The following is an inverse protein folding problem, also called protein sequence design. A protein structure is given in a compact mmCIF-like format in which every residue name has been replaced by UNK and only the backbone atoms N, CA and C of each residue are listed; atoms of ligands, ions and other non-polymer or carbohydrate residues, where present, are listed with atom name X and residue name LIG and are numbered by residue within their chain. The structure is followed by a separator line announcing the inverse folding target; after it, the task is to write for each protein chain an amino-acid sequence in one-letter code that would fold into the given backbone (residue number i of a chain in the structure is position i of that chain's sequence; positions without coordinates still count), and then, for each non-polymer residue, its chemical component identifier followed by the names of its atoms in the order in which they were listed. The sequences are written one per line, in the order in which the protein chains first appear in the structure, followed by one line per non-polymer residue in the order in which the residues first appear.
data_IF_014583983366
#
_entry.id   IF_014583983366
#
_cell.length_a   1.000
_cell.length_b   1.000
_cell.length_c   1.000
_cell.angle_alpha   90.00
_cell.angle_beta   90.00
_cell.angle_gamma   90.00
#
_symmetry.space_group_name_H-M   'P 1'
#
loop_
_entity.id
_entity.type
_entity.pdbx_description
1 polymer ?
#
# COMPACT_ATOMS: atom_id res chain seq x y z
N UNK A 1 22.28 -8.51 59.56
CA UNK A 1 21.73 -9.23 60.22
C UNK A 1 22.50 -10.77 60.59
N UNK A 2 22.35 -10.35 61.96
CA UNK A 2 23.03 -11.43 62.94
C UNK A 2 22.84 -12.40 62.90
N UNK A 3 23.27 -13.88 62.59
CA UNK A 3 22.69 -15.44 62.29
C UNK A 3 23.31 -16.38 63.70
N UNK A 4 23.76 -15.78 64.43
CA UNK A 4 24.82 -16.04 65.83
C UNK A 4 23.86 -16.71 66.54
N UNK A 5 22.56 -15.47 67.41
CA UNK A 5 21.88 -16.23 68.32
C UNK A 5 21.01 -16.89 67.65
N UNK A 6 20.14 -17.01 66.16
CA UNK A 6 19.32 -18.06 65.64
C UNK A 6 19.99 -19.65 65.91
N UNK A 7 21.27 -19.84 65.56
CA UNK A 7 21.48 -20.87 65.54
C UNK A 7 22.09 -21.50 66.98
N UNK A 8 22.44 -20.58 68.05
CA UNK A 8 21.98 -21.01 69.84
C UNK A 8 20.86 -21.44 70.03
N UNK A 9 19.63 -20.83 69.40
CA UNK A 9 18.16 -20.99 69.64
C UNK A 9 17.74 -22.34 69.42
N UNK A 10 17.73 -22.94 67.93
CA UNK A 10 17.64 -23.69 67.54
C UNK A 10 18.65 -24.92 67.94
N UNK A 11 20.06 -24.67 68.30
CA UNK A 11 20.65 -25.80 69.24
C UNK A 11 19.86 -26.38 70.12
N UNK A 12 19.60 -25.07 71.08
CA UNK A 12 19.02 -25.56 72.73
C UNK A 12 17.43 -25.89 72.12
N UNK A 13 16.43 -25.54 71.28
CA UNK A 13 15.54 -26.34 70.76
C UNK A 13 15.21 -27.17 70.30
N UNK A 14 16.57 -28.25 70.03
CA UNK A 14 16.96 -29.08 69.75
C UNK A 14 17.22 -29.84 70.68
N UNK A 15 17.87 -29.89 71.20
CA UNK A 15 18.51 -30.64 72.64
C UNK A 15 17.57 -30.84 73.68
N UNK A 16 16.50 -29.35 73.71
CA UNK A 16 15.19 -29.67 74.97
C UNK A 16 14.58 -30.68 74.37
N UNK A 17 14.17 -31.26 73.16
CA UNK A 17 13.35 -31.78 72.65
C UNK A 17 13.01 -33.45 72.69
N UNK A 18 12.78 -33.77 73.42
CA UNK A 18 12.52 -35.21 73.76
C UNK A 18 11.72 -36.13 72.67
N UNK A 19 12.07 -36.28 71.60
CA UNK A 19 11.97 -36.60 70.11
C UNK A 19 11.39 -38.03 70.86
N UNK A 20 10.37 -38.51 71.01
CA UNK A 20 10.00 -40.02 71.17
C UNK A 20 9.13 -40.47 69.91
N UNK A 21 10.32 -40.78 69.19
CA UNK A 21 9.94 -41.17 67.48
C UNK A 21 9.88 -42.39 67.86
N UNK A 22 8.84 -43.12 67.55
CA UNK A 22 8.60 -44.46 66.81
C UNK A 22 9.08 -45.08 65.74
N UNK A 23 9.48 -46.43 65.61
CA UNK A 23 10.00 -46.79 64.17
C UNK A 23 9.15 -46.30 63.05
N UNK A 24 8.06 -46.44 63.20
CA UNK A 24 6.91 -46.14 62.38
C UNK A 24 6.60 -44.83 61.71
N UNK A 25 6.94 -43.85 63.08
CA UNK A 25 6.74 -42.34 62.87
C UNK A 25 8.33 -41.97 62.04
N UNK A 26 9.19 -42.64 62.36
CA UNK A 26 10.71 -42.35 61.50
C UNK A 26 10.61 -42.89 60.11
N UNK A 27 10.00 -43.65 59.85
CA UNK A 27 9.56 -44.35 58.29
C UNK A 27 9.01 -43.46 57.50
N UNK A 28 7.94 -42.79 58.51
CA UNK A 28 6.96 -41.45 57.89
C UNK A 28 7.85 -40.51 57.48
N UNK A 29 8.89 -39.36 58.54
CA UNK A 29 9.04 -38.68 58.22
C UNK A 29 10.20 -39.02 57.18
N UNK A 30 10.86 -40.07 57.21
CA UNK A 30 11.64 -40.48 55.61
C UNK A 30 11.24 -40.70 54.55
N UNK A 31 10.22 -40.74 54.58
CA UNK A 31 9.06 -40.75 53.36
C UNK A 31 9.07 -39.31 53.01
N UNK A 32 8.75 -38.72 53.71
CA UNK A 32 8.26 -37.00 53.74
C UNK A 32 9.52 -36.39 53.07
N UNK A 33 10.24 -36.71 53.77
CA UNK A 33 11.53 -36.45 53.27
C UNK A 33 12.27 -37.04 52.16
N UNK A 34 11.77 -37.31 51.35
CA UNK A 34 12.01 -38.03 50.11
C UNK A 34 11.22 -37.49 49.20
N UNK A 35 9.93 -37.08 49.74
CA UNK A 35 8.83 -36.81 48.87
C UNK A 35 8.97 -35.46 48.70
N UNK A 36 9.78 -34.75 49.52
CA UNK A 36 10.53 -33.23 49.14
C UNK A 36 11.25 -32.79 48.67
N UNK A 37 12.11 -33.82 49.00
CA UNK A 37 14.05 -33.99 47.93
C UNK A 37 12.88 -34.01 46.54
N UNK A 38 12.43 -35.30 46.49
CA UNK A 38 11.84 -35.44 44.80
C UNK A 38 11.08 -34.46 43.94
N UNK A 39 10.26 -33.86 44.89
CA UNK A 39 9.66 -32.42 44.28
C UNK A 39 10.07 -31.45 44.34
N UNK A 40 11.53 -30.99 45.03
CA UNK A 40 12.58 -29.97 44.95
C UNK A 40 13.65 -30.65 43.90
N UNK A 41 14.13 -31.40 43.45
CA UNK A 41 14.79 -32.10 42.60
C UNK A 41 13.89 -31.56 41.01
N UNK A 42 12.58 -31.84 41.48
CA UNK A 42 11.34 -32.30 39.93
C UNK A 42 11.69 -30.77 39.75
N UNK A 43 11.36 -29.62 40.83
CA UNK A 43 11.40 -27.92 40.59
C UNK A 43 12.58 -27.52 40.24
N UNK A 44 14.13 -28.06 40.33
CA UNK A 44 15.18 -27.37 40.27
C UNK A 44 15.28 -27.48 38.43
N UNK A 45 14.95 -28.88 38.49
CA UNK A 45 15.05 -29.55 37.28
C UNK A 45 13.68 -29.20 35.93
N UNK A 46 13.36 -28.31 36.64
CA UNK A 46 12.13 -27.50 35.61
C UNK A 46 13.28 -27.27 34.51
N UNK A 47 12.80 -27.57 33.17
CA UNK A 47 13.68 -27.07 31.90
C UNK A 47 12.63 -25.63 31.64
N UNK A 48 13.42 -24.66 31.88
CA UNK A 48 13.52 -23.34 31.72
C UNK A 48 12.53 -23.46 30.10
N UNK A 49 11.35 -23.66 30.63
CA UNK A 49 10.27 -22.87 29.23
C UNK A 49 11.03 -21.54 28.92
N UNK A 50 12.26 -21.46 27.86
CA UNK A 50 12.39 -20.27 27.83
C UNK A 50 11.29 -19.32 27.40
N UNK A 51 11.23 -18.41 27.88
CA UNK A 51 10.26 -17.58 27.51
C UNK A 51 10.78 -16.70 25.99
N UNK A 52 10.54 -17.33 24.83
CA UNK A 52 10.85 -17.24 23.58
C UNK A 52 10.44 -15.58 23.98
N UNK A 53 11.58 -14.28 24.59
CA UNK A 53 11.81 -13.34 24.18
C UNK A 53 11.86 -13.03 22.92
N UNK A 54 11.06 -12.90 21.76
CA UNK A 54 11.67 -12.45 20.42
C UNK A 54 12.61 -11.20 20.69
N UNK A 55 13.58 -11.33 21.03
CA UNK A 55 15.14 -10.09 21.11
C UNK A 55 14.96 -9.82 19.83
N UNK A 56 14.27 -8.93 19.63
CA UNK A 56 14.14 -8.15 17.64
C UNK A 56 16.19 -7.57 17.39
N UNK A 57 16.74 -8.56 17.50
CA UNK A 57 18.07 -8.17 17.38
C UNK A 57 18.75 -9.21 16.39
N UNK A 58 18.73 -9.94 16.15
CA UNK A 58 19.39 -9.81 14.44
C UNK A 58 17.96 -10.55 13.50
N UNK A 59 16.99 -9.94 13.43
CA UNK A 59 15.84 -10.27 11.80
C UNK A 59 17.21 -9.40 10.94
N UNK A 60 18.08 -9.87 10.64
CA UNK A 60 18.41 -9.17 9.27
C UNK A 60 17.16 -10.04 7.99
N UNK A 61 16.18 -10.47 7.96
CA UNK A 61 15.38 -10.79 7.55
C UNK A 61 15.07 -9.30 6.49
N UNK A 62 15.21 -9.18 5.23
CA UNK A 62 14.16 -8.63 4.39
C UNK A 62 13.17 -8.31 4.85
N UNK A 63 12.50 -7.84 5.52
CA UNK A 63 11.67 -6.59 5.26
C UNK A 63 12.14 -6.26 4.33
N UNK A 64 11.44 -6.38 2.97
CA UNK A 64 11.42 -5.41 2.09
C UNK A 64 10.78 -4.68 2.34
N UNK A 65 11.01 -3.73 2.45
CA UNK A 65 9.89 -1.93 2.76
C UNK A 65 9.67 -2.50 1.21
N UNK A 66 8.06 -2.64 1.16
CA UNK A 66 7.64 -2.88 0.44
C UNK A 66 7.10 -1.30 0.02
N UNK A 67 7.99 -0.96 -1.14
CA UNK A 67 7.88 0.53 -1.09
C UNK A 67 6.64 1.37 -1.38
N UNK A 68 6.36 1.43 -0.78
CA UNK A 68 4.85 1.98 -0.05
C UNK A 68 4.80 2.92 -1.41
N UNK A 69 4.11 3.06 -2.49
CA UNK A 69 3.29 4.36 -3.06
C UNK A 69 2.44 5.06 -2.30
N UNK A 70 2.39 6.34 -2.99
CA UNK A 70 1.02 7.23 -2.69
C UNK A 70 0.27 7.95 -3.65
N UNK A 71 -0.77 7.20 -4.02
CA UNK A 71 -2.03 7.87 -4.83
C UNK A 71 -2.64 8.81 -4.16
N UNK A 72 -3.23 9.31 -5.13
CA UNK A 72 -4.15 10.52 -5.01
C UNK A 72 -5.69 9.45 -5.59
N UNK A 73 -6.59 9.18 -4.94
CA UNK A 73 -8.39 9.01 -5.86
C UNK A 73 -8.95 9.75 -5.94
N UNK A 74 -10.06 10.15 -6.87
CA UNK A 74 -10.56 11.62 -6.74
C UNK A 74 -11.53 10.75 -8.10
N UNK A 75 -12.91 11.42 -8.64
CA UNK A 75 -13.71 11.68 -8.82
C UNK A 75 -14.92 10.55 -8.37
N UNK A 76 -15.52 9.56 -9.39
CA UNK A 76 -16.28 8.82 -9.12
C UNK A 76 -16.06 7.57 -7.97
N UNK A 77 -15.20 7.66 -7.13
CA UNK A 77 -15.39 6.41 -5.96
C UNK A 77 -16.05 6.70 -4.47
N UNK A 78 -16.25 5.94 -4.09
CA UNK A 78 -17.28 6.17 -2.33
C UNK A 78 -16.09 7.02 -1.85
N UNK A 79 -15.13 6.90 -1.30
CA UNK A 79 -14.00 7.61 -0.70
C UNK A 79 -13.00 8.26 -1.47
N UNK A 80 -12.69 9.66 -1.98
CA UNK A 80 -11.99 10.30 -2.61
C UNK A 80 -10.80 10.72 -1.46
N UNK A 81 -9.49 10.39 -1.63
CA UNK A 81 -8.41 10.20 -0.67
C UNK A 81 -7.03 9.82 -1.42
N UNK A 82 -6.54 10.53 -0.50
CA UNK A 82 -4.94 9.65 -0.91
C UNK A 82 -4.79 8.35 0.07
N UNK A 83 -4.37 7.56 -0.84
CA UNK A 83 -3.58 6.17 -0.20
C UNK A 83 -2.57 5.87 -0.50
N UNK A 84 -2.48 4.62 0.08
CA UNK A 84 -0.57 4.20 0.82
C UNK A 84 -1.09 2.94 0.07
N UNK A 85 -0.12 2.58 -1.03
CA UNK A 85 -0.21 0.99 -1.72
C UNK A 85 0.93 0.24 -1.71
N UNK A 86 1.40 -0.72 -2.65
CA UNK A 86 2.11 -1.27 -2.26
C UNK A 86 3.08 -1.06 -3.46
N UNK A 87 4.00 -0.96 -3.88
CA UNK A 87 4.65 -0.55 -4.94
C UNK A 87 4.34 -2.13 -6.18
N UNK A 88 3.72 -1.34 -7.42
CA UNK A 88 3.36 -2.58 -8.78
C UNK A 88 1.88 -2.51 -8.57
N UNK A 89 1.32 -2.30 -7.35
CA UNK A 89 -0.07 -2.32 -7.37
C UNK A 89 -0.45 -1.09 -8.76
N UNK A 90 -2.36 -1.83 -9.07
CA UNK A 90 -2.73 -1.03 -10.28
C UNK A 90 -3.98 -0.50 -9.69
N UNK A 91 -4.26 -0.22 -10.69
CA UNK A 91 -5.38 0.87 -10.34
C UNK A 91 -6.86 0.34 -10.14
N UNK A 92 -7.05 -0.91 -10.33
CA UNK A 92 -8.11 -1.49 -9.60
C UNK A 92 -8.00 -1.24 -8.22
N UNK A 93 -6.76 -1.57 -7.53
CA UNK A 93 -6.27 -1.10 -5.99
C UNK A 93 -6.19 -0.13 -5.65
N UNK A 94 -6.04 1.02 -6.22
CA UNK A 94 -6.29 1.64 -5.80
C UNK A 94 -7.27 2.46 -5.41
N UNK A 95 -8.50 2.04 -6.54
CA UNK A 95 -10.09 2.42 -6.51
C UNK A 95 -11.19 1.45 -5.62
N UNK A 96 -10.54 -0.10 -5.16
CA UNK A 96 -10.82 -0.88 -4.01
C UNK A 96 -10.29 -0.16 -2.58
N UNK A 97 -9.19 0.36 -2.32
CA UNK A 97 -8.71 1.37 -1.25
C UNK A 97 -9.45 2.16 -1.20
N UNK A 98 -9.88 2.81 -2.22
CA UNK A 98 -10.92 4.14 -2.42
C UNK A 98 -12.45 3.86 -1.85
N UNK A 99 -12.63 2.36 -1.59
CA UNK A 99 -14.18 1.30 -1.23
C UNK A 99 -14.60 1.38 -2.91
N UNK A 100 -13.65 1.28 -3.73
CA UNK A 100 -14.82 1.05 -5.01
C UNK A 100 -15.62 2.10 -6.07
N UNK A 101 -15.89 1.55 -7.29
CA UNK A 101 -16.59 2.54 -7.61
C UNK A 101 -18.16 3.11 -7.07
N UNK A 102 -18.74 4.31 -7.01
CA UNK A 102 -19.85 5.02 -6.83
C UNK A 102 -20.62 4.30 -8.09
N UNK A 103 -22.00 4.59 -7.87
CA UNK A 103 -23.29 4.33 -8.87
C UNK A 103 -22.86 4.97 -10.21
N UNK A 104 -22.14 6.34 -10.44
CA UNK A 104 -22.47 7.16 -11.11
C UNK A 104 -20.89 7.07 -11.97
N UNK A 105 -19.94 6.28 -11.64
CA UNK A 105 -18.41 5.63 -12.50
C UNK A 105 -18.53 5.03 -13.49
N UNK A 106 -18.05 5.53 -14.15
CA UNK A 106 -17.70 4.93 -15.86
C UNK A 106 -16.58 4.31 -15.11
N UNK A 107 -16.58 2.65 -15.63
CA UNK A 107 -15.50 1.53 -15.28
C UNK A 107 -14.85 1.45 -16.45
N UNK A 108 -15.75 1.69 -17.62
CA UNK A 108 -14.98 1.37 -19.30
C UNK A 108 -13.52 2.00 -19.57
N UNK A 109 -13.85 3.44 -19.65
CA UNK A 109 -13.00 4.26 -19.40
C UNK A 109 -11.60 4.11 -18.79
N UNK A 110 -11.94 3.28 -17.73
CA UNK A 110 -10.40 3.26 -17.18
C UNK A 110 -9.65 1.63 -17.28
N UNK A 111 -8.12 1.93 -17.76
CA UNK A 111 -7.47 0.67 -18.09
C UNK A 111 -7.38 0.46 -16.00
N UNK A 112 -8.10 -0.54 -15.78
CA UNK A 112 -7.89 -0.91 -13.77
C UNK A 112 -6.79 -1.93 -14.19
N UNK A 113 -6.24 -2.15 -15.20
CA UNK A 113 -5.05 -3.68 -15.24
C UNK A 113 -3.70 -2.52 -15.43
N UNK A 114 -3.71 -1.12 -15.53
CA UNK A 114 -2.55 -0.33 -15.73
C UNK A 114 -1.84 -0.32 -14.10
N UNK A 115 -0.43 -0.46 -13.82
CA UNK A 115 0.25 -0.37 -13.09
C UNK A 115 -0.05 1.74 -12.67
N UNK A 116 -0.04 1.81 -11.11
CA UNK A 116 -0.22 2.91 -10.36
C UNK A 116 1.35 3.17 -9.91
N UNK A 117 2.37 4.24 -10.19
CA UNK A 117 3.37 5.25 -9.50
C UNK A 117 2.94 5.53 -8.89
N UNK A 118 4.35 6.52 -8.01
CA UNK A 118 3.91 7.09 -6.66
C UNK A 118 3.61 8.67 -7.13
N UNK A 119 2.99 9.27 -6.38
CA UNK A 119 2.59 10.73 -6.67
C UNK A 119 1.49 10.44 -7.62
N UNK A 120 0.85 9.76 -8.12
CA UNK A 120 -0.07 9.38 -9.55
C UNK A 120 -1.25 9.70 -8.74
N UNK A 121 -1.28 10.74 -9.88
CA UNK A 121 -3.51 11.44 -9.54
C UNK A 121 -4.51 10.26 -10.47
N UNK A 122 -5.21 9.39 -9.62
CA UNK A 122 -6.51 8.73 -10.89
C UNK A 122 -7.88 9.36 -10.32
N UNK A 123 -8.21 9.92 -11.50
CA UNK A 123 -9.18 10.35 -11.50
C UNK A 123 -10.46 9.42 -12.36
N UNK A 124 -11.41 9.01 -11.91
CA UNK A 124 -12.76 8.17 -12.32
C UNK A 124 -13.78 8.95 -12.41
N UNK A 125 -14.05 9.19 -13.95
CA UNK A 125 -14.62 9.64 -14.74
C UNK A 125 -16.09 9.07 -14.09
N UNK A 126 -17.25 10.40 -14.80
CA UNK A 126 -18.19 10.04 -14.61
C UNK A 126 -18.99 9.18 -15.47
N UNK A 127 -19.95 7.94 -15.80
CA UNK A 127 -20.95 7.78 -16.54
C UNK A 127 -22.02 8.52 -17.31
N UNK A 128 -21.52 9.14 -19.39
CA UNK A 128 -22.11 10.12 -19.51
C UNK A 128 -21.20 11.30 -19.59
N UNK A 129 -20.49 11.19 -18.80
CA UNK A 129 -18.95 12.69 -19.16
C UNK A 129 -18.31 12.04 -19.94
N UNK A 130 -18.84 12.12 -21.48
CA UNK A 130 -17.47 11.61 -22.50
C UNK A 130 -16.60 12.58 -22.09
N UNK A 131 -15.52 12.03 -21.28
CA UNK A 131 -13.84 12.47 -20.55
C UNK A 131 -13.31 11.86 -21.73
N UNK A 132 -13.16 12.15 -22.53
CA UNK A 132 -12.16 12.38 -23.68
C UNK A 132 -11.03 12.84 -22.46
N UNK A 133 -10.23 11.80 -21.84
CA UNK A 133 -9.19 12.00 -21.09
C UNK A 133 -7.98 11.18 -21.84
N UNK A 134 -7.93 11.37 -22.91
CA UNK A 134 -6.91 10.47 -23.81
C UNK A 134 -6.26 11.24 -24.88
N UNK A 135 -5.99 12.36 -24.34
CA UNK A 135 -5.32 13.85 -25.67
C UNK A 135 -4.57 14.69 -24.93
N UNK A 136 -4.26 14.38 -23.87
CA UNK A 136 -3.02 15.17 -23.24
C UNK A 136 -1.93 14.15 -23.27
N UNK A 137 -0.97 14.61 -23.80
CA UNK A 137 0.54 13.93 -23.94
C UNK A 137 1.12 14.57 -22.75
N UNK A 138 2.37 14.28 -22.27
CA UNK A 138 2.34 13.95 -20.74
C UNK A 138 3.15 15.46 -20.87
N UNK A 139 3.35 16.24 -21.95
CA UNK A 139 3.88 18.11 -21.72
C UNK A 139 2.73 18.81 -22.06
N UNK A 140 1.59 18.42 -21.52
CA UNK A 140 0.22 19.41 -21.63
C UNK A 140 0.08 19.40 -23.12
N UNK A 141 0.56 18.76 -24.31
CA UNK A 141 0.29 19.28 -25.39
C UNK A 141 -0.97 18.19 -25.81
N UNK A 142 -1.93 19.31 -26.74
CA UNK A 142 -2.99 18.31 -27.21
C UNK A 142 -2.57 17.18 -28.60
N UNK A 143 -2.50 15.53 -28.45
CA UNK A 143 -2.51 14.89 -29.06
C UNK A 143 -3.29 14.89 -30.51
N UNK A 144 -2.77 15.08 -31.60
CA UNK A 144 -3.82 15.31 -32.94
C UNK A 144 -3.82 13.90 -33.73
N UNK A 145 -3.52 12.73 -33.61
CA UNK A 145 -4.00 11.45 -33.52
C UNK A 145 -5.20 11.04 -32.71
N UNK A 146 -5.18 11.82 -31.09
CA UNK A 146 -5.84 10.74 -30.32
C UNK A 146 -6.83 11.83 -29.73
N UNK A 147 -6.50 13.10 -30.27
CA UNK A 147 -7.20 14.12 -29.09
C UNK A 147 -9.40 14.14 -30.02
N UNK A 148 -10.00 14.59 -29.10
CA UNK A 148 -11.44 14.55 -29.35
C UNK A 148 -11.80 15.88 -30.47
N UNK A 149 -12.80 15.74 -30.85
CA UNK A 149 -13.02 17.19 -31.22
C UNK A 149 -13.18 18.11 -30.16
N UNK A 150 -13.94 17.81 -29.27
CA UNK A 150 -13.60 19.24 -27.81
C UNK A 150 -12.27 19.51 -27.74
N UNK A 151 -11.07 18.20 -27.64
CA UNK A 151 -9.97 18.86 -27.09
C UNK A 151 -9.31 19.54 -28.13
N UNK A 152 -9.61 19.17 -29.36
CA UNK A 152 -9.16 19.91 -30.04
C UNK A 152 -9.49 21.07 -30.34
N UNK A 153 -10.68 21.90 -29.97
CA UNK A 153 -11.06 22.98 -29.94
C UNK A 153 -10.07 23.51 -29.14
N UNK A 154 -9.64 23.25 -27.80
CA UNK A 154 -8.70 23.66 -26.75
C UNK A 154 -7.33 24.25 -27.87
N UNK A 155 -7.24 23.54 -28.79
CA UNK A 155 -6.13 24.48 -29.52
C UNK A 155 -6.32 26.01 -30.43
N UNK A 156 -4.77 26.55 -30.01
CA UNK A 156 -5.27 28.34 -30.17
C UNK A 156 -5.98 28.56 -31.65
N UNK A 157 -6.98 29.21 -31.94
CA UNK A 157 -7.98 29.26 -33.28
C UNK A 157 -8.42 27.70 -33.63
N UNK A 158 -8.18 27.40 -33.36
CA UNK A 158 -9.03 26.01 -33.79
C UNK A 158 -10.72 26.07 -32.79
N UNK A 159 -11.67 26.10 -33.80
CA UNK A 159 -13.01 26.26 -33.55
C UNK A 159 -13.71 25.13 -34.11
N UNK A 160 -15.32 24.73 -33.65
CA UNK A 160 -15.86 23.20 -33.52
C UNK A 160 -15.83 23.24 -35.16
N UNK A 161 -16.26 24.13 -36.31
CA UNK A 161 -15.74 23.61 -37.64
C UNK A 161 -14.56 23.03 -38.06
N UNK A 162 -13.16 23.72 -37.78
CA UNK A 162 -12.37 23.15 -37.53
C UNK A 162 -11.55 22.13 -37.36
N UNK A 163 -12.08 21.43 -35.81
CA UNK A 163 -11.33 20.22 -35.40
C UNK A 163 -12.57 19.22 -36.16
N UNK A 164 -13.58 19.06 -36.41
CA UNK A 164 -14.38 18.70 -37.23
C UNK A 164 -13.85 18.28 -38.54
N UNK A 165 -12.88 18.88 -39.27
CA UNK A 165 -12.39 19.22 -40.10
C UNK A 165 -10.83 18.20 -39.74
N UNK A 166 -10.21 18.43 -38.70
CA UNK A 166 -9.30 17.71 -38.36
C UNK A 166 -9.05 16.17 -37.89
N UNK A 167 -10.76 15.65 -37.37
CA UNK A 167 -11.29 14.28 -37.38
C UNK A 167 -11.60 13.62 -38.33
N UNK A 168 -12.29 14.68 -39.71
CA UNK A 168 -12.46 14.00 -40.99
C UNK A 168 -11.29 13.58 -41.86
N UNK A 169 -10.17 14.46 -41.63
CA UNK A 169 -8.93 14.81 -42.19
C UNK A 169 -8.23 13.08 -42.17
N UNK A 170 -7.96 13.12 -40.28
CA UNK A 170 -7.66 11.34 -40.20
C UNK A 170 -8.48 10.15 -40.51
N UNK A 171 -9.77 10.50 -40.58
CA UNK A 171 -11.13 9.30 -41.20
C UNK A 171 -10.31 8.44 -42.99
N UNK A 172 -10.38 10.24 -43.24
CA UNK A 172 -9.63 10.14 -45.47
C UNK A 172 -8.42 9.73 -45.34
N UNK A 173 -7.12 10.47 -44.76
CA UNK A 173 -6.07 9.76 -45.29
C UNK A 173 -5.20 8.74 -43.98
N UNK A 174 -5.71 8.38 -42.87
CA UNK A 174 -5.49 7.70 -42.00
C UNK A 174 -4.66 9.03 -40.58
N UNK A 175 -4.14 8.25 -39.85
CA UNK A 175 -3.25 8.72 -39.31
C UNK A 175 -2.41 9.99 -39.34
N UNK A 176 -2.40 11.31 -38.83
CA UNK A 176 -1.59 12.72 -39.38
C UNK A 176 0.05 12.03 -39.04
N UNK A 177 0.76 12.22 -40.02
CA UNK A 177 2.57 11.49 -39.43
C UNK A 177 2.86 12.41 -39.49
N UNK A 178 2.79 13.88 -39.98
CA UNK A 178 3.56 15.10 -39.60
C UNK A 178 3.02 16.18 -38.87
N UNK A 179 3.32 16.91 -37.92
CA UNK A 179 2.18 17.96 -37.52
C UNK A 179 2.56 19.46 -39.65
N UNK A 180 3.09 19.07 -39.97
CA UNK A 180 3.01 19.99 -41.08
C UNK A 180 1.92 19.87 -41.87
N UNK A 181 1.53 18.24 -41.98
CA UNK A 181 0.36 17.95 -42.88
C UNK A 181 -1.64 18.54 -42.33
N UNK A 182 -1.18 19.33 -40.87
CA UNK A 182 -2.44 20.36 -40.34
C UNK A 182 -2.37 21.69 -41.13
N UNK A 183 -1.27 22.03 -42.17
CA UNK A 183 -1.76 23.05 -43.37
C UNK A 183 -2.17 22.55 -44.40
N UNK A 184 -2.46 21.15 -44.46
CA UNK A 184 -2.99 20.81 -45.75
C UNK A 184 -4.84 21.30 -45.38
N UNK A 185 -5.07 20.94 -44.01
CA UNK A 185 -6.43 21.47 -43.62
C UNK A 185 -7.00 22.59 -44.11
N UNK A 186 -8.27 22.48 -44.99
CA UNK A 186 -8.73 24.32 -45.18
C UNK A 186 -9.37 24.65 -43.97
N UNK A 187 -8.80 26.13 -44.43
CA UNK A 187 -8.92 27.01 -42.86
C UNK A 187 -7.56 26.67 -42.11
N UNK A 188 -6.63 26.04 -41.98
CA UNK A 188 -5.60 26.27 -41.28
C UNK A 188 -4.63 26.99 -41.82
N UNK A 189 -4.51 28.38 -42.10
CA UNK A 189 -3.29 29.43 -42.41
C UNK A 189 -2.29 29.66 -41.64
N UNK A 190 -1.06 29.90 -42.51
CA UNK A 190 0.28 30.21 -41.78
C UNK A 190 0.03 30.45 -40.02
N UNK A 191 -1.06 31.50 -40.23
CA UNK A 191 -1.03 32.18 -38.38
C UNK A 191 -1.41 31.07 -37.62
N UNK A 192 -2.53 30.04 -38.36
CA UNK A 192 -3.02 29.56 -37.08
C UNK A 192 -2.23 28.29 -37.04
N UNK A 193 -1.23 27.43 -38.29
CA UNK A 193 -0.76 26.86 -37.90
C UNK A 193 0.27 26.84 -37.07
N UNK A 194 1.30 28.37 -37.16
CA UNK A 194 2.16 28.41 -35.89
C UNK A 194 2.19 28.32 -34.43
N UNK A 195 0.81 28.34 -34.57
CA UNK A 195 -0.24 28.44 -32.54
C UNK A 195 0.05 26.72 -32.22
N UNK A 196 -0.91 26.42 -33.54
CA UNK A 196 -1.24 24.78 -33.52
C UNK A 196 -0.04 24.24 -32.64
N UNK A 197 0.86 24.42 -33.77
CA UNK A 197 2.63 23.96 -33.69
C UNK A 197 2.89 23.51 -32.58
N UNK A 198 2.92 24.69 -31.90
CA UNK A 198 3.24 24.88 -30.43
C UNK A 198 2.58 24.03 -29.15
N UNK A 199 1.30 24.19 -29.56
CA UNK A 199 0.64 22.98 -28.61
C UNK A 199 -0.15 22.05 -28.98
N UNK A 200 0.77 21.33 -30.37
CA UNK A 200 0.01 20.01 -30.77
C UNK A 200 1.19 19.05 -30.60
N UNK A 201 1.34 17.92 -30.28
CA UNK A 201 2.31 16.51 -30.45
C UNK A 201 1.35 15.67 -31.25
N UNK A 202 2.45 14.74 -31.54
CA UNK A 202 2.28 13.92 -32.66
C UNK A 202 2.63 12.24 -31.92
N UNK A 203 1.80 11.46 -31.40
CA UNK A 203 2.13 10.15 -31.01
C UNK A 203 3.39 8.89 -31.60
#
# INVERSE_FOLDING_TARGET
MDFSGLKQRIVDWYIKSDFNITKSQAIAIVGVVLIILTITLYLSFRPQKEIEVKDNSTVVASRQEEEAIVVYVTGQVRRPSVYNLKDGSRIVDAVKAAGGFNKYADKESLNLAQKVSDGEKILVPKKGKTGNQSGQSANGKININTASEKELEELPGVGPTLAERIVDYRKQQGSIKSIDELSQIEGIGPKKFSKIKEEASLN
#
